data_IF_781035500564
#
_entry.id   IF_781035500564
#
_cell.length_a   1.000
_cell.length_b   1.000
_cell.length_c   1.000
_cell.angle_alpha   90.00
_cell.angle_beta   90.00
_cell.angle_gamma   90.00
#
_symmetry.space_group_name_H-M   'P 1'
#
loop_
_entity.id
_entity.type
_entity.pdbx_description
1 polymer ?
#
# COMPACT_ATOMS: atom_id res chain seq x y z
N UNK A 1 -2.70 8.82 -23.44
CA UNK A 1 -1.72 7.98 -23.00
C UNK A 1 -1.31 8.70 -21.64
N UNK A 2 0.10 9.63 -21.57
CA UNK A 2 0.74 10.58 -20.61
C UNK A 2 -0.35 11.25 -19.44
N UNK A 3 -1.45 12.07 -20.22
CA UNK A 3 -2.41 12.65 -19.43
C UNK A 3 -3.13 11.80 -19.10
N UNK A 4 -3.57 10.66 -19.58
CA UNK A 4 -4.17 9.44 -19.26
C UNK A 4 -4.01 8.71 -17.16
N UNK A 5 -2.04 9.15 -17.77
CA UNK A 5 -1.37 8.28 -16.80
C UNK A 5 -1.61 9.11 -15.37
N UNK A 6 -1.32 10.70 -15.87
CA UNK A 6 -1.25 11.58 -14.37
C UNK A 6 -2.61 11.38 -13.99
N UNK A 7 -3.98 11.59 -14.70
CA UNK A 7 -5.11 11.66 -14.41
C UNK A 7 -5.46 10.29 -13.71
N UNK A 8 -4.63 9.36 -13.98
CA UNK A 8 -4.76 7.46 -13.00
C UNK A 8 -4.11 8.14 -11.68
N UNK A 9 -3.26 8.95 -11.68
CA UNK A 9 -2.31 8.76 -10.73
C UNK A 9 -3.34 9.94 -9.45
N UNK A 10 -3.97 11.20 -10.19
CA UNK A 10 -4.84 11.64 -9.43
C UNK A 10 -5.53 10.92 -8.96
N UNK A 11 -6.82 10.14 -9.47
CA UNK A 11 -7.81 9.74 -9.23
C UNK A 11 -7.69 8.45 -8.32
N UNK A 12 -6.21 7.77 -8.61
CA UNK A 12 -6.09 6.65 -7.44
C UNK A 12 -5.64 7.68 -6.35
N UNK A 13 -4.82 7.90 -6.37
CA UNK A 13 -4.56 8.90 -4.53
C UNK A 13 -5.75 9.37 -3.83
N UNK A 14 -6.43 10.31 -5.05
CA UNK A 14 -7.59 11.05 -4.28
C UNK A 14 -8.76 9.99 -3.62
N UNK A 15 -8.83 8.83 -4.59
CA UNK A 15 -9.50 7.37 -4.05
C UNK A 15 -8.96 6.82 -2.34
N UNK A 16 -7.17 6.54 -2.63
CA UNK A 16 -6.94 6.41 -1.69
C UNK A 16 -7.23 7.05 -0.57
N UNK A 17 -6.72 8.63 -0.40
CA UNK A 17 -7.02 9.70 0.51
C UNK A 17 -8.14 9.16 0.85
N UNK A 18 -8.96 9.48 0.09
CA UNK A 18 -10.65 9.45 0.49
C UNK A 18 -10.76 8.52 1.73
N UNK A 19 -10.77 7.11 1.27
CA UNK A 19 -10.70 5.68 1.79
C UNK A 19 -9.79 6.01 3.27
N UNK A 20 -8.53 6.29 3.22
CA UNK A 20 -8.29 6.21 4.39
C UNK A 20 -8.17 7.35 5.32
N UNK A 21 -8.82 8.67 5.04
CA UNK A 21 -9.09 9.49 6.02
C UNK A 21 -10.34 9.82 6.60
N UNK A 22 -11.05 9.37 5.99
CA UNK A 22 -12.65 9.58 5.96
C UNK A 22 -13.41 8.18 5.93
N UNK A 23 -13.09 7.25 5.22
CA UNK A 23 -13.80 5.77 4.86
C UNK A 23 -13.39 4.65 6.07
N UNK A 24 -12.58 4.64 5.98
CA UNK A 24 -11.95 3.18 6.41
C UNK A 24 -10.60 3.23 7.28
N UNK A 25 -10.30 4.42 8.03
CA UNK A 25 -9.64 4.39 9.12
C UNK A 25 -9.65 3.13 9.84
N UNK A 26 -7.92 2.34 10.41
CA UNK A 26 -8.26 1.22 11.10
C UNK A 26 -7.63 1.47 12.52
N UNK A 27 -8.28 1.17 13.86
CA UNK A 27 -7.65 0.86 14.54
C UNK A 27 -6.60 -0.42 14.85
N UNK A 28 -5.53 -0.81 14.97
CA UNK A 28 -4.53 -1.45 14.21
C UNK A 28 -3.90 -1.41 15.70
N UNK A 29 -3.77 -3.00 16.15
CA UNK A 29 -3.21 -3.61 17.52
C UNK A 29 -2.07 -4.40 17.00
N UNK A 30 -0.65 -3.26 17.36
CA UNK A 30 0.49 -4.28 17.71
C UNK A 30 0.81 -4.67 18.77
N UNK A 31 1.16 -5.85 18.63
CA UNK A 31 2.40 -6.41 17.70
C UNK A 31 1.63 -7.78 17.04
N UNK A 32 -0.08 -7.65 16.90
CA UNK A 32 -1.23 -7.78 16.10
C UNK A 32 -1.19 -7.97 15.25
N UNK A 33 -1.59 -8.57 13.96
CA UNK A 33 -2.45 -7.70 12.84
C UNK A 33 -4.30 -7.62 12.55
N UNK A 34 -4.20 -7.36 14.07
CA UNK A 34 -5.31 -7.39 14.58
C UNK A 34 -5.80 -6.31 14.16
N UNK A 35 -7.36 -5.93 13.93
CA UNK A 35 -7.73 -4.32 14.69
C UNK A 35 -9.66 -4.25 13.89
N UNK A 36 -9.68 -3.09 14.23
CA UNK A 36 -11.33 -2.93 13.13
C UNK A 36 -11.31 -1.69 12.89
N UNK A 37 -12.01 -1.44 11.62
CA UNK A 37 -12.38 0.07 11.12
C UNK A 37 -13.45 1.04 12.18
N UNK A 38 -12.81 2.23 12.26
CA UNK A 38 -13.04 3.30 13.47
C UNK A 38 -14.21 4.43 12.60
N UNK A 39 -14.04 4.25 10.95
CA UNK A 39 -14.43 5.43 10.15
C UNK A 39 -16.02 5.65 9.74
N UNK A 40 -16.44 6.09 9.08
CA UNK A 40 -17.77 6.39 9.07
C UNK A 40 -18.69 5.56 8.03
N UNK A 41 -17.75 4.41 7.24
CA UNK A 41 -18.17 3.47 6.20
C UNK A 41 -18.62 2.13 7.37
N UNK A 42 -18.14 2.06 8.85
CA UNK A 42 -18.21 1.29 9.93
C UNK A 42 -19.88 2.06 10.64
N UNK A 43 -20.03 3.25 10.51
CA UNK A 43 -20.75 3.46 10.93
C UNK A 43 -22.24 3.44 10.35
N UNK A 44 -22.22 3.39 8.93
CA UNK A 44 -23.19 2.83 8.14
C UNK A 44 -23.45 1.48 8.10
N UNK A 45 -22.24 0.59 8.49
CA UNK A 45 -22.84 -0.82 8.98
C UNK A 45 -22.09 -1.79 7.32
N UNK A 46 -20.78 -1.08 6.73
CA UNK A 46 -20.28 -1.59 6.32
C UNK A 46 -19.05 -2.95 6.31
N UNK A 47 -19.32 -4.06 6.27
CA UNK A 47 -18.95 -5.51 6.60
C UNK A 47 -17.06 -4.65 6.84
N UNK A 48 -16.50 -5.21 7.55
CA UNK A 48 -15.11 -4.82 7.51
C UNK A 48 -14.34 -5.45 6.80
N UNK A 49 -14.68 -6.81 6.50
CA UNK A 49 -13.77 -7.11 5.33
C UNK A 49 -13.17 -6.72 4.00
N UNK A 50 -14.89 -6.13 3.53
CA UNK A 50 -14.83 -5.19 2.23
C UNK A 50 -13.87 -3.67 2.70
N UNK A 51 -14.39 -2.99 3.82
CA UNK A 51 -13.46 -2.01 4.29
C UNK A 51 -12.10 -2.35 4.00
N UNK A 52 -11.43 -3.21 4.75
CA UNK A 52 -9.93 -3.64 4.72
C UNK A 52 -9.76 -3.81 3.11
N UNK A 53 -10.52 -4.57 2.30
CA UNK A 53 -10.25 -4.62 1.34
C UNK A 53 -10.03 -3.49 0.00
N UNK A 54 -10.91 -3.09 0.39
CA UNK A 54 -10.89 -1.52 -0.65
C UNK A 54 -9.84 -0.66 -0.02
N UNK A 55 -9.32 -0.14 1.06
CA UNK A 55 -8.53 0.26 1.46
C UNK A 55 -7.32 -0.32 0.83
N UNK A 56 -6.55 -1.08 1.22
CA UNK A 56 -5.36 -1.82 0.59
C UNK A 56 -5.76 -1.90 -0.61
N UNK A 57 -6.51 -2.23 -1.33
CA UNK A 57 -6.48 -2.40 -2.79
C UNK A 57 -5.98 -1.28 -3.56
N UNK A 58 -6.70 0.43 -3.20
CA UNK A 58 -7.05 1.78 -3.21
C UNK A 58 -4.94 2.07 -2.76
N UNK A 59 -4.62 1.43 -1.91
CA UNK A 59 -3.22 1.86 -1.11
C UNK A 59 -2.47 1.20 -2.59
N UNK A 60 -2.36 0.09 -2.76
CA UNK A 60 -1.68 -0.98 -3.83
C UNK A 60 -2.08 -0.22 -5.39
N UNK A 61 -3.33 0.33 -5.49
CA UNK A 61 -3.58 1.07 -6.69
C UNK A 61 -2.74 2.45 -6.96
N UNK A 62 -2.53 3.26 -6.00
CA UNK A 62 -1.77 4.45 -5.90
C UNK A 62 -0.42 4.55 -6.11
N UNK A 63 -0.36 3.51 -5.45
CA UNK A 63 1.75 2.74 -5.84
C UNK A 63 1.59 2.33 -7.02
N UNK A 64 1.28 1.57 -8.01
CA UNK A 64 0.93 1.42 -9.17
C UNK A 64 0.92 2.38 -10.15
N UNK A 65 0.12 3.22 -9.81
CA UNK A 65 -0.59 4.61 -10.41
C UNK A 65 1.20 5.28 -10.96
N UNK A 66 2.12 5.58 -9.82
CA UNK A 66 3.46 6.18 -10.16
C UNK A 66 4.07 4.85 -10.66
N UNK A 67 3.89 3.71 -10.89
CA UNK A 67 4.93 2.77 -11.75
C UNK A 67 4.77 3.30 -13.07
N UNK A 68 3.06 3.28 -13.59
CA UNK A 68 2.62 3.64 -14.75
C UNK A 68 2.83 4.90 -15.12
N UNK A 69 3.08 6.42 -14.35
CA UNK A 69 3.48 7.29 -14.53
C UNK A 69 4.74 7.13 -15.52
N UNK A 70 5.66 6.54 -14.17
CA UNK A 70 7.26 6.30 -14.99
C UNK A 70 7.56 5.69 -15.82
N UNK A 71 6.87 4.44 -16.32
CA UNK A 71 6.80 3.47 -17.36
C UNK A 71 5.81 4.62 -18.56
N UNK A 72 5.12 5.71 -18.49
CA UNK A 72 4.98 6.19 -19.72
C UNK A 72 5.62 7.30 -20.05
N UNK A 73 6.64 7.62 -18.86
CA UNK A 73 7.67 8.86 -19.37
C UNK A 73 8.61 7.66 -20.13
N UNK A 74 9.45 7.06 -19.55
CA UNK A 74 10.61 6.05 -19.96
C UNK A 74 10.09 5.59 -21.58
N UNK A 75 8.81 5.23 -22.08
CA UNK A 75 8.29 5.14 -23.26
C UNK A 75 7.95 6.31 -23.86
N UNK A 76 7.89 7.26 -23.66
CA UNK A 76 7.78 8.92 -24.31
C UNK A 76 9.00 9.08 -25.00
N UNK A 77 10.12 8.95 -24.11
CA UNK A 77 11.22 9.95 -23.46
C UNK A 77 12.38 8.99 -24.20
N UNK A 78 12.25 7.66 -24.09
CA UNK A 78 13.42 6.43 -24.31
C UNK A 78 13.17 6.05 -25.45
N UNK A 79 11.48 5.26 -25.76
CA UNK A 79 11.85 4.06 -26.68
C UNK A 79 11.42 4.55 -27.83
N UNK A 80 10.79 5.43 -28.16
CA UNK A 80 10.38 6.09 -29.30
C UNK A 80 9.24 5.27 -30.26
N UNK A 81 9.59 4.20 -30.30
CA UNK A 81 8.42 3.32 -30.75
C UNK A 81 7.23 3.13 -30.25
N UNK A 82 6.01 3.34 -31.21
CA UNK A 82 4.90 3.57 -30.93
C UNK A 82 3.96 2.39 -31.59
N UNK A 83 4.74 1.68 -32.27
CA UNK A 83 4.55 0.10 -32.77
C UNK A 83 2.82 -0.33 -32.25
N UNK A 84 2.08 -1.01 -32.89
CA UNK A 84 1.17 -1.43 -32.28
C UNK A 84 1.29 -2.62 -31.36
N UNK A 85 2.75 -3.48 -31.58
CA UNK A 85 3.36 -4.65 -30.59
C UNK A 85 4.09 -3.81 -29.13
N UNK A 86 4.49 -2.68 -29.45
CA UNK A 86 5.06 -2.01 -27.91
C UNK A 86 3.81 -1.84 -27.52
N UNK A 87 2.44 -1.26 -27.94
CA UNK A 87 1.46 -0.83 -27.41
C UNK A 87 0.61 -2.37 -26.93
N UNK A 88 0.96 -3.41 -27.79
CA UNK A 88 0.16 -4.16 -26.88
C UNK A 88 1.30 -5.19 -25.63
N UNK A 89 1.76 -4.86 -25.64
CA UNK A 89 2.74 -5.48 -24.71
C UNK A 89 2.83 -4.58 -23.56
N UNK A 90 2.44 -3.35 -23.50
CA UNK A 90 2.26 -2.38 -22.26
C UNK A 90 0.87 -2.72 -21.83
N UNK A 91 0.12 -2.84 -22.72
CA UNK A 91 -1.23 -3.27 -22.19
C UNK A 91 -1.08 -4.33 -21.54
N UNK A 92 -0.84 -5.47 -22.22
CA UNK A 92 -0.14 -7.05 -21.04
C UNK A 92 0.50 -6.55 -19.90
N UNK A 93 1.47 -5.84 -19.96
CA UNK A 93 1.94 -5.76 -18.75
C UNK A 93 0.90 -4.74 -17.49
N UNK A 94 0.86 -3.67 -17.83
CA UNK A 94 -0.37 -3.43 -17.30
C UNK A 94 -1.65 -4.30 -16.68
N UNK A 95 -2.17 -5.23 -17.49
CA UNK A 95 -3.11 -6.18 -17.13
C UNK A 95 -2.55 -6.93 -16.34
N UNK A 96 -1.47 -7.63 -16.26
CA UNK A 96 -0.32 -8.84 -15.58
C UNK A 96 -0.48 -8.24 -14.13
N UNK A 97 0.41 -7.00 -14.12
CA UNK A 97 0.32 -5.84 -12.69
C UNK A 97 -1.12 -6.12 -12.25
N UNK A 98 -2.10 -5.77 -12.25
CA UNK A 98 -3.44 -5.47 -12.21
C UNK A 98 -3.76 -6.96 -11.31
N UNK A 99 -3.98 -7.69 -12.37
CA UNK A 99 -3.99 -9.62 -12.29
C UNK A 99 -3.41 -9.97 -11.27
N UNK A 100 -2.07 -9.72 -10.97
CA UNK A 100 -1.26 -9.68 -10.11
C UNK A 100 -1.45 -9.80 -8.04
N UNK A 101 -1.52 -8.22 -8.66
CA UNK A 101 -2.09 -7.24 -7.38
C UNK A 101 -3.49 -7.55 -6.84
N UNK A 102 -4.64 -7.89 -7.54
CA UNK A 102 -5.70 -7.84 -7.22
C UNK A 102 -5.91 -9.83 -6.91
N UNK A 103 -5.15 -10.34 -7.33
CA UNK A 103 -4.85 -12.07 -7.21
C UNK A 103 -4.74 -12.59 -6.00
N UNK A 104 -3.30 -11.35 -5.65
CA UNK A 104 -2.68 -11.87 -4.44
C UNK A 104 -3.49 -11.11 -3.21
N UNK A 105 -4.12 -9.86 -3.36
CA UNK A 105 -5.34 -9.26 -2.60
C UNK A 105 -6.66 -10.37 -2.43
N UNK A 106 -7.28 -11.16 -3.23
CA UNK A 106 -8.26 -12.20 -3.21
C UNK A 106 -7.43 -12.89 -2.75
N UNK A 107 -7.08 -13.37 -3.05
CA UNK A 107 -5.88 -15.09 -2.00
C UNK A 107 -5.81 -14.43 -0.27
N UNK A 108 -5.06 -13.29 -0.13
CA UNK A 108 -5.35 -13.00 1.13
C UNK A 108 -6.32 -13.54 1.96
N UNK A 109 -7.41 -12.13 1.33
CA UNK A 109 -8.65 -12.27 1.84
C UNK A 109 -9.82 -12.98 1.76
N UNK A 110 -9.52 -14.07 1.11
CA UNK A 110 -10.31 -15.56 1.23
C UNK A 110 -9.55 -16.52 2.02
N UNK A 111 -8.52 -16.56 2.61
CA UNK A 111 -7.86 -17.52 3.53
C UNK A 111 -7.65 -16.44 5.13
N UNK A 112 -8.37 -15.21 5.09
CA UNK A 112 -8.13 -14.32 6.25
C UNK A 112 -9.25 -15.72 7.22
N UNK A 113 -8.90 -15.37 8.82
CA UNK A 113 -9.36 -16.33 9.66
C UNK A 113 -11.13 -15.64 9.55
N UNK A 114 -11.89 -16.47 10.14
CA UNK A 114 -12.65 -16.20 10.85
C UNK A 114 -12.78 -15.42 11.71
N UNK A 115 -14.05 -14.36 11.90
CA UNK A 115 -14.09 -13.39 12.81
C UNK A 115 -13.88 -14.38 14.28
N UNK A 116 -14.48 -15.51 14.57
CA UNK A 116 -14.53 -15.95 15.87
C UNK A 116 -12.62 -16.77 15.78
N UNK A 117 -12.34 -17.04 15.24
CA UNK A 117 -10.95 -17.79 15.10
C UNK A 117 -9.87 -16.35 15.59
N UNK A 118 -9.85 -15.76 14.68
CA UNK A 118 -8.96 -14.29 14.79
C UNK A 118 -9.40 -13.74 16.32
N UNK A 119 -10.43 -13.70 16.95
CA UNK A 119 -10.61 -13.26 18.29
C UNK A 119 -10.04 -14.08 19.21
N UNK A 120 -9.78 -15.60 19.18
CA UNK A 120 -9.57 -16.74 19.85
C UNK A 120 -8.25 -16.43 19.54
N UNK A 121 -7.50 -16.57 18.76
CA UNK A 121 -5.94 -16.25 18.45
C UNK A 121 -5.37 -14.93 19.25
N UNK A 122 -5.96 -13.53 19.06
CA UNK A 122 -5.70 -12.34 19.29
C UNK A 122 -5.50 -12.84 21.39
N UNK A 123 -6.76 -13.23 21.93
CA UNK A 123 -6.92 -13.70 23.11
C UNK A 123 -6.14 -14.34 23.56
N UNK A 124 -5.50 -15.42 23.20
CA UNK A 124 -4.54 -16.53 23.45
C UNK A 124 -2.96 -15.60 22.91
N UNK A 125 -2.62 -15.01 22.59
CA UNK A 125 -1.63 -14.63 22.05
C UNK A 125 -1.23 -13.22 22.33
N UNK A 126 -2.15 -12.44 22.67
CA UNK A 126 -2.32 -10.92 23.17
C UNK A 126 -3.52 -10.87 24.21
N UNK A 127 -3.53 -11.75 25.88
CA UNK A 127 -4.05 -11.12 26.72
C UNK A 127 -4.37 -10.18 27.51
N UNK A 128 -3.55 -9.18 27.07
CA UNK A 128 -3.06 -7.97 27.83
C UNK A 128 -4.14 -7.15 26.70
N UNK A 129 -4.65 -7.43 25.32
CA UNK A 129 -5.75 -6.61 24.68
C UNK A 129 -6.96 -6.70 25.78
N UNK A 130 -7.78 -5.39 25.73
CA UNK A 130 -8.62 -5.34 26.65
C UNK A 130 -9.63 -5.40 25.60
N UNK A 131 -11.09 -6.68 26.40
CA UNK A 131 -11.71 -7.63 25.75
C UNK A 131 -12.75 -6.47 25.02
N UNK A 132 -13.16 -5.30 25.32
CA UNK A 132 -13.96 -4.48 24.50
C UNK A 132 -13.48 -4.68 22.80
N UNK A 133 -12.17 -4.30 22.81
CA UNK A 133 -11.71 -4.46 21.11
C UNK A 133 -11.67 -5.58 20.86
N UNK A 134 -11.10 -6.98 21.53
CA UNK A 134 -11.53 -7.58 20.45
C UNK A 134 -13.03 -8.22 20.07
N UNK A 135 -13.96 -7.69 21.22
CA UNK A 135 -15.21 -8.23 21.05
C UNK A 135 -16.00 -7.42 20.08
N UNK A 136 -15.79 -6.44 19.78
CA UNK A 136 -15.98 -5.14 18.83
C UNK A 136 -16.67 -6.00 18.05
N UNK A 137 -17.47 -5.72 17.07
CA UNK A 137 -18.64 -6.38 16.01
C UNK A 137 -17.56 -6.21 14.57
N UNK A 138 -16.60 -5.33 14.68
CA UNK A 138 -16.21 -4.82 13.54
C UNK A 138 -14.90 -5.50 13.12
N UNK A 139 -14.51 -6.41 14.19
CA UNK A 139 -13.46 -6.86 14.54
C UNK A 139 -12.55 -7.77 13.69
N UNK A 140 -11.26 -8.15 13.03
CA UNK A 140 -10.77 -8.28 12.00
C UNK A 140 -9.30 -8.83 12.04
N UNK A 141 -9.07 -9.52 11.76
CA UNK A 141 -7.29 -10.33 11.59
C UNK A 141 -6.80 -10.73 10.65
N UNK A 142 -5.71 -10.49 10.08
CA UNK A 142 -5.75 -10.74 8.62
C UNK A 142 -4.63 -11.65 8.76
N UNK A 143 -3.96 -12.48 9.81
CA UNK A 143 -3.40 -13.18 10.10
C UNK A 143 -4.00 -14.61 9.86
N UNK A 144 -4.09 -15.86 8.72
CA UNK A 144 -4.64 -16.94 9.03
C UNK A 144 -4.24 -17.89 10.20
N UNK A 145 -5.23 -18.65 10.45
CA UNK A 145 -5.27 -19.45 11.70
C UNK A 145 -3.89 -20.59 11.72
N UNK A 146 -3.18 -21.11 10.58
CA UNK A 146 -2.48 -21.97 10.59
C UNK A 146 -0.89 -21.36 10.24
N UNK A 147 0.02 -22.03 10.25
CA UNK A 147 1.34 -21.38 10.45
C UNK A 147 1.71 -21.27 8.83
N UNK A 148 1.47 -21.71 7.87
CA UNK A 148 1.46 -22.18 6.58
C UNK A 148 0.82 -21.17 5.87
N UNK A 149 -0.18 -20.85 6.07
CA UNK A 149 -1.29 -19.73 5.48
C UNK A 149 -0.40 -18.29 6.10
N UNK A 150 0.16 -18.40 6.91
CA UNK A 150 0.46 -16.89 7.90
C UNK A 150 1.80 -16.73 6.95
N UNK A 151 2.97 -17.75 6.67
CA UNK A 151 4.06 -17.32 5.93
C UNK A 151 3.65 -17.19 4.44
N UNK A 152 2.47 -18.24 3.76
CA UNK A 152 2.19 -17.62 2.23
C UNK A 152 1.51 -16.25 2.74
N UNK A 153 0.90 -15.12 3.33
CA UNK A 153 0.02 -14.47 3.64
C UNK A 153 1.21 -13.24 3.49
N UNK A 154 2.11 -13.33 4.45
CA UNK A 154 3.36 -12.28 4.44
C UNK A 154 4.22 -11.94 3.49
N UNK A 155 4.29 -13.67 2.85
CA UNK A 155 5.29 -13.13 1.31
C UNK A 155 4.91 -12.92 -0.19
N UNK A 156 3.17 -12.89 -0.07
CA UNK A 156 2.65 -12.72 -0.72
C UNK A 156 2.29 -10.67 -0.48
N UNK A 157 1.98 -10.31 0.15
CA UNK A 157 2.28 -9.04 0.45
C UNK A 157 2.98 -8.23 0.66
N UNK A 158 4.60 -8.90 1.12
CA UNK A 158 5.86 -8.50 0.64
C UNK A 158 6.39 -8.65 -0.89
N UNK A 159 6.13 -9.89 -1.49
CA UNK A 159 5.87 -9.54 -2.82
C UNK A 159 5.65 -8.64 -4.18
N UNK A 160 4.27 -8.55 -3.20
CA UNK A 160 3.51 -7.12 -3.95
C UNK A 160 4.43 -5.75 -3.82
N UNK A 161 4.00 -5.45 -2.76
CA UNK A 161 5.22 -4.27 -2.48
C UNK A 161 6.67 -4.46 -3.18
N UNK A 162 7.44 -5.43 -3.12
CA UNK A 162 8.74 -5.37 -3.71
C UNK A 162 8.34 -5.65 -5.53
N UNK A 163 7.81 -6.08 -5.83
CA UNK A 163 7.17 -5.84 -7.24
C UNK A 163 7.44 -4.53 -7.68
N UNK A 164 6.29 -4.17 -7.13
CA UNK A 164 6.25 -2.86 -7.60
C UNK A 164 7.50 -1.78 -7.24
N UNK A 165 8.14 -1.81 -5.92
CA UNK A 165 9.33 -1.10 -6.01
C UNK A 165 10.20 -0.76 -6.61
N UNK A 166 10.39 -2.40 -7.26
CA UNK A 166 12.23 -2.74 -8.15
C UNK A 166 10.93 -1.95 -9.78
N UNK A 167 10.20 -1.94 -9.88
CA UNK A 167 9.37 -1.67 -11.33
C UNK A 167 9.51 -0.06 -11.00
N UNK A 168 8.77 0.54 -10.26
CA UNK A 168 9.29 1.76 -10.40
C UNK A 168 11.18 2.18 -10.22
N UNK A 169 11.84 1.64 -9.32
CA UNK A 169 13.57 2.43 -9.23
C UNK A 169 14.24 2.13 -10.52
N UNK A 170 13.45 0.98 -11.48
CA UNK A 170 13.87 0.89 -12.81
C UNK A 170 13.25 1.65 -14.16
N UNK A 171 12.30 2.52 -14.09
CA UNK A 171 11.83 3.41 -14.46
C UNK A 171 12.15 4.81 -14.22
N UNK A 172 12.25 4.78 -13.34
CA UNK A 172 12.61 5.89 -12.46
C UNK A 172 14.25 6.23 -12.71
N UNK A 173 14.87 5.05 -12.68
CA UNK A 173 16.26 5.02 -13.24
C UNK A 173 16.91 5.27 -14.36
N UNK A 174 16.34 4.24 -15.57
CA UNK A 174 16.50 4.12 -16.22
C UNK A 174 15.58 5.55 -17.25
N UNK A 175 14.56 6.58 -16.44
CA UNK A 175 14.05 7.83 -17.15
C UNK A 175 15.69 8.56 -16.95
N UNK A 176 15.42 8.66 -15.62
CA UNK A 176 16.66 9.82 -15.13
C UNK A 176 17.88 9.63 -16.02
N UNK A 177 18.85 8.45 -16.20
CA UNK A 177 19.60 8.12 -16.96
C UNK A 177 19.74 8.87 -18.34
N UNK A 178 18.59 8.72 -19.24
CA UNK A 178 18.69 9.18 -20.37
C UNK A 178 18.09 10.88 -20.57
N UNK A 179 17.54 11.19 -19.75
CA UNK A 179 17.07 12.82 -19.37
C UNK A 179 18.29 13.54 -19.15
N UNK A 180 19.20 13.30 -17.94
CA UNK A 180 20.37 13.56 -17.98
C UNK A 180 21.77 13.42 -18.38
N UNK A 181 21.68 11.99 -19.00
CA UNK A 181 23.23 11.65 -20.13
C UNK A 181 23.21 12.73 -21.33
N UNK A 182 22.03 13.32 -21.45
CA UNK A 182 22.10 13.97 -22.96
C UNK A 182 21.55 13.19 -24.08
N UNK A 183 21.76 11.68 -23.87
CA UNK A 183 21.80 10.65 -25.19
C UNK A 183 21.13 11.00 -26.58
N UNK A 184 19.96 11.48 -26.31
CA UNK A 184 19.53 11.43 -27.86
C UNK A 184 17.99 12.45 -28.00
N UNK A 185 17.81 12.54 -29.44
CA UNK A 185 16.62 13.22 -30.04
C UNK A 185 15.61 14.04 -29.65
N UNK A 186 15.80 14.86 -28.53
CA UNK A 186 14.42 15.86 -28.14
C UNK A 186 15.80 17.01 -28.05
N UNK A 187 14.85 17.89 -28.57
CA UNK A 187 15.14 19.44 -28.63
C UNK A 187 16.15 19.87 -27.87
N UNK A 188 16.84 21.19 -27.51
CA UNK A 188 17.40 21.11 -25.78
C UNK A 188 16.35 22.16 -24.98
N UNK A 189 15.12 22.78 -25.57
CA UNK A 189 14.17 23.19 -25.36
C UNK A 189 12.93 22.51 -24.45
N UNK A 190 13.08 20.80 -25.30
CA UNK A 190 12.47 20.31 -24.90
C UNK A 190 12.79 19.44 -23.76
N UNK A 191 14.11 19.31 -23.06
CA UNK A 191 15.37 18.57 -22.87
C UNK A 191 14.68 19.40 -21.37
N UNK A 192 15.33 20.44 -21.91
CA UNK A 192 14.97 21.49 -20.07
C UNK A 192 13.59 21.27 -19.48
N UNK A 193 12.51 21.45 -20.88
CA UNK A 193 10.84 21.05 -19.89
C UNK A 193 10.80 19.92 -19.54
N UNK A 194 11.13 18.65 -19.96
CA UNK A 194 11.32 17.08 -19.18
C UNK A 194 11.75 17.43 -18.00
N UNK A 195 13.39 17.63 -18.64
CA UNK A 195 14.08 17.32 -16.51
C UNK A 195 12.88 18.19 -16.10
N UNK A 196 12.63 19.85 -15.88
CA UNK A 196 12.08 20.19 -14.84
C UNK A 196 10.43 19.69 -14.28
N UNK A 197 9.61 18.76 -15.52
CA UNK A 197 9.33 18.01 -15.26
C UNK A 197 8.86 16.80 -14.54
N UNK A 198 9.83 16.18 -14.66
CA UNK A 198 10.53 14.59 -14.13
C UNK A 198 11.27 15.08 -12.36
N UNK A 199 11.79 16.24 -12.86
CA UNK A 199 12.15 16.66 -11.42
C UNK A 199 10.70 16.96 -10.43
N UNK A 200 9.41 17.93 -10.52
CA UNK A 200 8.55 17.98 -10.20
C UNK A 200 7.57 16.72 -10.19
N UNK A 201 7.75 15.77 -10.72
CA UNK A 201 6.73 14.41 -10.33
C UNK A 201 7.77 13.58 -9.54
N UNK A 202 8.96 13.19 -9.57
CA UNK A 202 9.93 13.17 -8.08
C UNK A 202 9.19 13.54 -6.67
N UNK A 203 9.49 15.04 -6.84
CA UNK A 203 8.86 15.52 -5.82
C UNK A 203 7.20 15.21 -5.50
N UNK A 204 6.68 15.28 -6.26
CA UNK A 204 5.37 15.00 -6.15
C UNK A 204 4.87 13.52 -5.42
N UNK A 205 5.90 12.33 -6.03
CA UNK A 205 5.91 11.23 -5.43
C UNK A 205 6.74 10.97 -3.96
N UNK A 206 7.70 11.66 -4.02
CA UNK A 206 8.37 11.59 -2.61
C UNK A 206 8.13 12.18 -1.33
N UNK A 207 7.14 13.76 -1.59
CA UNK A 207 6.01 13.70 -0.77
C UNK A 207 4.98 12.75 0.18
N UNK A 208 3.98 12.63 -0.25
CA UNK A 208 3.25 11.28 -0.46
C UNK A 208 3.97 9.95 0.29
N UNK A 209 4.98 9.50 -0.32
CA UNK A 209 5.74 8.47 -0.13
C UNK A 209 6.91 8.55 1.31
N UNK A 210 7.18 9.82 1.47
CA UNK A 210 7.43 10.21 3.12
C UNK A 210 6.54 10.48 4.15
N UNK A 211 5.63 10.91 3.90
CA UNK A 211 3.99 10.89 4.57
C UNK A 211 3.69 9.23 5.29
N UNK A 212 3.45 9.02 4.44
CA UNK A 212 3.31 7.12 4.81
C UNK A 212 4.71 6.40 5.03
N UNK A 213 5.67 6.45 4.66
CA UNK A 213 7.05 5.94 4.99
C UNK A 213 7.37 6.31 6.27
N UNK A 214 7.08 7.40 7.59
CA UNK A 214 7.35 7.45 8.55
C UNK A 214 6.72 7.09 9.54
N UNK A 215 5.09 6.99 9.53
CA UNK A 215 4.62 6.33 10.29
C UNK A 215 4.44 4.76 10.38
N UNK A 216 4.78 4.30 9.15
CA UNK A 216 5.10 3.05 8.54
C UNK A 216 6.48 2.71 9.26
N UNK A 217 7.60 3.39 9.57
CA UNK A 217 9.02 3.09 9.77
C UNK A 217 8.67 3.11 11.42
N UNK A 218 7.73 3.87 11.73
CA UNK A 218 7.39 4.15 13.33
C UNK A 218 6.89 2.67 14.01
N UNK A 219 5.52 2.29 13.23
CA UNK A 219 5.01 1.03 13.11
C UNK A 219 6.18 -0.49 13.27
N UNK A 220 6.53 -0.34 12.56
CA UNK A 220 7.76 -1.89 12.11
C UNK A 220 8.80 -1.38 13.30
N UNK A 221 9.06 -0.13 13.97
CA UNK A 221 10.16 -0.45 15.06
C UNK A 221 9.49 -0.49 16.15
N UNK A 222 7.93 -0.30 16.21
CA UNK A 222 7.29 -0.47 17.70
C UNK A 222 7.33 -2.12 17.57
N UNK A 223 6.47 -2.71 16.20
CA UNK A 223 6.27 -4.16 16.13
C UNK A 223 7.66 -4.92 16.83
N UNK A 224 9.05 -4.72 16.29
CA UNK A 224 9.87 -5.29 16.12
C UNK A 224 10.51 -4.97 17.27
N UNK A 225 10.19 -4.14 18.71
CA UNK A 225 10.66 -4.06 19.79
C UNK A 225 9.19 -4.79 20.72
N UNK A 226 8.50 -5.32 20.23
CA UNK A 226 6.96 -5.68 20.70
C UNK A 226 6.25 -4.40 21.74
N UNK A 227 6.82 -3.06 21.04
CA UNK A 227 6.51 -1.82 21.83
C UNK A 227 4.86 -1.51 21.72
N UNK A 228 4.36 -0.84 22.86
CA UNK A 228 2.92 -0.64 22.93
C UNK A 228 2.70 0.54 24.12
N UNK A 229 2.04 1.04 24.08
CA UNK A 229 1.71 2.27 24.95
C UNK A 229 0.18 3.12 24.98
N UNK A 230 -0.62 2.15 25.37
CA UNK A 230 -2.38 3.03 25.59
C UNK A 230 -2.64 4.22 26.60
N UNK A 231 -1.98 4.15 27.81
CA UNK A 231 -2.10 5.40 28.23
C UNK A 231 -2.01 6.62 28.38
N UNK A 232 -1.00 6.97 27.14
CA UNK A 232 -0.59 8.71 27.33
C UNK A 232 -1.19 8.89 25.58
N UNK A 233 -2.11 8.13 25.22
CA UNK A 233 -2.58 8.22 23.37
C UNK A 233 -4.04 8.78 23.66
N UNK A 234 -4.99 9.25 24.41
CA UNK A 234 -6.00 10.01 24.02
C UNK A 234 -5.84 10.94 23.02
N UNK A 235 -4.73 12.06 23.13
CA UNK A 235 -4.75 12.97 22.09
C UNK A 235 -4.61 12.82 20.64
N UNK A 236 -3.71 11.99 20.12
CA UNK A 236 -2.96 11.68 18.94
C UNK A 236 -3.76 10.56 18.09
N UNK A 237 -3.59 10.08 16.98
CA UNK A 237 -4.86 9.52 15.89
C UNK A 237 -3.82 8.13 16.04
N UNK A 238 -3.21 7.42 16.95
CA UNK A 238 -2.80 5.94 16.54
C UNK A 238 -2.33 5.41 17.96
N UNK A 239 -3.71 4.59 17.58
CA UNK A 239 -3.44 3.52 19.24
C UNK A 239 -2.18 2.45 19.39
N UNK A 240 -1.96 2.40 20.70
CA UNK A 240 -0.41 1.47 20.85
C UNK A 240 -0.91 1.26 22.87
N UNK A 241 -0.35 0.18 22.88
CA UNK A 241 -0.68 -0.58 24.34
C UNK A 241 0.09 -1.59 25.16
N UNK A 242 0.84 -1.38 26.17
CA UNK A 242 2.02 -2.43 26.70
C UNK A 242 2.02 -3.57 26.53
N UNK A 243 2.08 -4.83 25.93
CA UNK A 243 2.09 -6.40 25.97
C UNK A 243 3.10 -6.54 26.52
N UNK A 244 3.85 -7.20 27.70
CA UNK A 244 5.05 -7.84 27.87
C UNK A 244 5.02 -9.16 26.79
N UNK A 245 5.65 -9.44 26.22
CA UNK A 245 6.18 -10.35 25.54
C UNK A 245 6.24 -11.44 26.38
N UNK A 246 5.40 -12.68 26.70
CA UNK A 246 5.68 -13.93 27.69
C UNK A 246 6.80 -14.02 27.98
N UNK A 247 6.78 -14.29 29.42
CA UNK A 247 7.91 -15.26 30.28
C UNK A 247 6.59 -16.47 30.43
N UNK A 248 7.83 -17.61 30.17
CA UNK A 248 6.75 -18.56 30.00
C UNK A 248 6.16 -19.47 29.29
#
# INVERSE_FOLDING_TARGET
MQKNNIMLLHVSCSIMDIFITSGFGFSIWIPSPAGFPVELMSYIGVNSVIQAYITLSSGLAAIFSYVALFESRYNNLVRHDKSEFTRFLRALFYLTNIVFLQGCMIFIFWHMPTQKEGRMNVKKDHPCIPLSYVENPNFLHLNSPTSDTVLVTVFLMVSMINVLFIQLIYYLSYTAYYLFSGTRTVSVSTRKFQTKFFTASLLQMAIPSVSFALPIMAYMTLWANAYYDQSKFIHNAISQVICPSGIS
#
